data_IF_838305200849
#
_entry.id   IF_838305200849
#
_cell.length_a   1.000
_cell.length_b   1.000
_cell.length_c   1.000
_cell.angle_alpha   90.00
_cell.angle_beta   90.00
_cell.angle_gamma   90.00
#
_symmetry.space_group_name_H-M   'P 1'
#
loop_
_entity.id
_entity.type
_entity.pdbx_description
1 polymer ?
#
# COMPACT_ATOMS: atom_id res chain seq x y z
N UNK A 1 -2.68 1.60 -32.62
CA UNK A 1 -1.59 -0.04 -32.61
C UNK A 1 -0.94 -0.05 -31.64
N UNK A 2 -0.23 0.97 -30.58
CA UNK A 2 0.15 0.44 -29.78
C UNK A 2 -0.73 -0.73 -28.38
N UNK A 3 -2.25 -0.38 -28.35
CA UNK A 3 -2.79 -1.20 -27.58
C UNK A 3 -3.37 -2.31 -28.17
N UNK A 4 -3.86 -2.41 -29.53
CA UNK A 4 -4.29 -3.21 -30.24
C UNK A 4 -3.24 -4.11 -30.17
N UNK A 5 -1.78 -4.37 -30.51
CA UNK A 5 -0.48 -5.73 -31.18
C UNK A 5 -0.28 -6.14 -29.38
N UNK A 6 -0.72 -5.71 -28.41
CA UNK A 6 -0.46 -6.66 -27.11
C UNK A 6 -1.53 -7.13 -26.46
N UNK A 7 -2.25 -8.26 -26.84
CA UNK A 7 -3.12 -9.04 -26.25
C UNK A 7 -2.57 -9.73 -24.93
N UNK A 8 -2.35 -9.15 -23.98
CA UNK A 8 -1.54 -9.48 -22.47
C UNK A 8 -1.25 -9.18 -21.34
N UNK A 9 -1.63 -7.43 -21.86
CA UNK A 9 -1.79 -6.18 -20.71
C UNK A 9 -2.69 -6.51 -20.12
N UNK A 10 -2.58 -6.08 -18.31
CA UNK A 10 -3.91 -5.89 -17.92
C UNK A 10 -4.67 -4.57 -18.09
N UNK A 11 -6.21 -4.85 -17.96
CA UNK A 11 -6.84 -3.23 -18.10
C UNK A 11 -6.10 -1.82 -17.27
N UNK A 12 -5.19 -2.10 -16.24
CA UNK A 12 -5.00 -1.74 -15.66
C UNK A 12 -3.79 -1.16 -15.97
N UNK A 13 -2.79 -2.11 -16.58
CA UNK A 13 -1.81 -0.86 -17.46
C UNK A 13 -2.13 -0.44 -18.23
N UNK A 14 -3.17 -0.64 -19.30
CA UNK A 14 -3.26 0.26 -20.19
C UNK A 14 -4.15 1.25 -19.87
N UNK A 15 -4.76 1.23 -18.89
CA UNK A 15 -5.49 2.98 -17.98
C UNK A 15 -4.08 3.83 -17.82
N UNK A 16 -3.17 3.26 -17.09
CA UNK A 16 -1.95 3.47 -16.98
C UNK A 16 -1.27 4.53 -17.49
N UNK A 17 -1.42 3.40 -18.76
CA UNK A 17 -0.01 4.26 -19.77
C UNK A 17 -1.09 5.26 -20.95
N UNK A 18 -2.41 5.34 -20.80
CA UNK A 18 -3.68 6.38 -21.48
C UNK A 18 -3.33 7.30 -20.52
N UNK A 19 -3.59 7.55 -19.16
CA UNK A 19 -2.91 8.71 -18.11
C UNK A 19 -1.73 9.58 -18.35
N UNK A 20 -0.89 8.28 -18.91
CA UNK A 20 0.49 9.17 -18.91
C UNK A 20 0.68 10.04 -20.31
N UNK A 21 0.12 9.31 -21.10
CA UNK A 21 0.02 9.81 -22.66
C UNK A 21 -1.23 11.08 -23.01
N UNK A 22 -2.12 10.56 -22.27
CA UNK A 22 -3.15 12.16 -21.82
C UNK A 22 -2.26 12.97 -21.73
N UNK A 23 -1.80 13.14 -20.42
CA UNK A 23 -0.82 14.41 -19.33
C UNK A 23 0.18 14.46 -20.53
N UNK A 24 1.06 14.02 -21.19
CA UNK A 24 2.61 14.27 -22.03
C UNK A 24 1.56 15.18 -23.49
N UNK A 25 0.78 14.75 -23.44
CA UNK A 25 0.09 15.35 -24.90
C UNK A 25 -0.82 16.50 -24.90
N UNK A 26 -1.39 16.53 -23.58
CA UNK A 26 -1.75 17.81 -22.84
C UNK A 26 -0.85 18.90 -23.01
N UNK A 27 0.41 18.69 -22.55
CA UNK A 27 1.43 19.42 -22.36
C UNK A 27 1.81 20.01 -23.56
N UNK A 28 2.06 18.90 -24.59
CA UNK A 28 2.47 18.97 -25.96
C UNK A 28 1.57 20.01 -26.45
N UNK A 29 -0.23 19.90 -26.40
CA UNK A 29 -0.92 21.15 -26.94
C UNK A 29 -0.77 22.21 -26.39
N UNK A 30 -0.28 22.13 -24.93
CA UNK A 30 -0.13 23.81 -24.20
C UNK A 30 1.40 24.01 -24.59
N UNK A 31 1.88 23.56 -25.29
CA UNK A 31 3.57 24.40 -25.97
C UNK A 31 3.62 24.40 -27.25
N UNK A 32 2.28 24.31 -27.83
CA UNK A 32 1.52 24.31 -29.62
C UNK A 32 2.41 23.76 -30.29
N UNK A 33 2.81 22.42 -30.07
CA UNK A 33 4.05 21.60 -30.64
C UNK A 33 3.11 20.70 -31.35
N UNK A 34 1.36 20.63 -30.90
CA UNK A 34 0.44 19.57 -31.40
C UNK A 34 -0.85 20.39 -31.29
N UNK A 35 -1.87 20.17 -32.58
CA UNK A 35 -3.27 21.28 -31.85
C UNK A 35 -4.16 20.50 -31.59
N UNK A 36 -4.20 19.01 -31.05
CA UNK A 36 -5.03 18.36 -30.47
C UNK A 36 -4.64 16.89 -29.90
N UNK A 37 -4.88 16.49 -28.60
CA UNK A 37 -4.59 15.60 -28.02
C UNK A 37 -4.83 14.37 -28.68
N UNK A 38 -4.51 13.38 -29.08
CA UNK A 38 -4.65 12.61 -29.63
C UNK A 38 -4.96 11.50 -29.16
N UNK A 39 -4.59 11.24 -27.73
CA UNK A 39 -5.30 10.14 -26.74
C UNK A 39 -6.60 10.58 -26.35
N UNK A 40 -7.38 11.92 -26.08
CA UNK A 40 -8.53 11.79 -25.87
C UNK A 40 -9.75 11.03 -26.22
N UNK A 41 -9.28 10.51 -27.83
CA UNK A 41 -10.53 10.16 -28.34
C UNK A 41 -10.61 8.57 -28.23
N UNK A 42 -9.18 7.85 -27.42
CA UNK A 42 -9.23 6.90 -27.13
C UNK A 42 -10.03 6.20 -26.37
N UNK A 43 -10.88 5.01 -26.38
CA UNK A 43 -12.18 4.55 -26.29
C UNK A 43 -11.09 3.13 -25.15
N UNK A 44 -10.70 3.23 -23.75
CA UNK A 44 -10.16 1.91 -23.40
C UNK A 44 -11.35 0.99 -23.28
N UNK A 45 -12.97 0.97 -23.15
CA UNK A 45 -13.69 0.05 -23.18
C UNK A 45 -13.77 -0.60 -24.68
N UNK A 46 -13.91 0.18 -25.85
CA UNK A 46 -13.96 -0.61 -27.32
C UNK A 46 -12.41 -1.27 -27.89
N UNK A 47 -11.13 -0.70 -27.04
CA UNK A 47 -10.13 -1.01 -27.68
C UNK A 47 -9.98 -2.25 -26.99
N UNK A 48 -9.92 -2.84 -25.90
CA UNK A 48 -9.36 -4.03 -25.07
C UNK A 48 -10.65 -4.98 -25.16
N UNK A 49 -10.38 -5.55 -26.31
CA UNK A 49 -11.17 -7.07 -25.73
C UNK A 49 -10.66 -7.37 -24.83
N UNK A 50 -11.68 -7.65 -23.55
CA UNK A 50 -11.54 -7.80 -22.82
C UNK A 50 -11.73 -9.76 -22.30
N UNK A 51 -10.61 -10.38 -22.93
CA UNK A 51 -10.29 -11.98 -22.50
C UNK A 51 -10.22 -11.15 -20.73
N UNK A 52 -10.89 -12.12 -19.91
CA UNK A 52 -10.85 -11.88 -18.79
C UNK A 52 -9.16 -11.82 -17.85
N UNK A 53 -8.83 -10.97 -18.37
CA UNK A 53 -7.45 -10.84 -17.28
C UNK A 53 -7.79 -11.62 -16.21
N UNK A 54 -7.89 -12.51 -15.64
CA UNK A 54 -8.12 -13.08 -14.30
C UNK A 54 -8.66 -11.89 -12.98
N UNK A 55 -9.77 -11.26 -13.96
CA UNK A 55 -10.45 -11.12 -12.75
C UNK A 55 -10.20 -12.01 -11.84
N UNK A 56 -9.17 -11.27 -10.23
CA UNK A 56 -9.38 -12.11 -9.20
C UNK A 56 -10.90 -11.93 -8.90
N UNK A 57 -11.81 -13.48 -8.82
CA UNK A 57 -12.58 -13.51 -9.17
C UNK A 57 -12.78 -13.46 -7.47
N UNK A 58 -13.53 -12.14 -7.19
CA UNK A 58 -13.33 -12.03 -6.01
C UNK A 58 -14.02 -13.19 -4.77
N UNK A 59 -14.39 -13.88 -5.44
CA UNK A 59 -14.75 -15.64 -4.41
C UNK A 59 -13.43 -16.42 -4.40
N UNK A 60 -12.36 -15.98 -5.04
CA UNK A 60 -11.01 -16.58 -4.89
C UNK A 60 -10.18 -15.28 -3.54
N UNK A 61 -10.82 -14.13 -3.31
CA UNK A 61 -10.26 -13.43 -1.76
C UNK A 61 -10.56 -14.16 -0.92
N UNK A 62 -9.49 -15.34 -0.52
CA UNK A 62 -9.35 -16.57 0.67
C UNK A 62 -9.13 -15.00 2.02
N UNK A 63 -10.75 -15.19 2.37
CA UNK A 63 -10.03 -13.98 3.74
C UNK A 63 -10.46 -15.25 4.94
N UNK A 64 -9.37 -15.20 6.06
CA UNK A 64 -9.63 -16.14 6.98
C UNK A 64 -10.74 -16.30 8.15
N UNK A 65 -11.31 -17.44 8.30
CA UNK A 65 -12.46 -17.59 9.15
C UNK A 65 -11.78 -17.19 10.55
N UNK A 66 -12.51 -16.97 11.66
CA UNK A 66 -12.38 -16.92 13.09
C UNK A 66 -11.33 -18.19 13.55
N UNK A 67 -12.04 -19.30 13.46
CA UNK A 67 -10.78 -20.24 13.66
C UNK A 67 -9.50 -20.26 13.28
N UNK A 68 -9.60 -19.94 12.03
CA UNK A 68 -8.23 -19.50 11.64
C UNK A 68 -7.15 -18.62 12.05
N UNK A 69 -8.10 -17.36 12.29
CA UNK A 69 -7.94 -15.79 13.21
C UNK A 69 -7.25 -17.03 14.40
N UNK A 70 -8.28 -17.26 14.88
CA UNK A 70 -7.48 -17.96 16.13
C UNK A 70 -5.88 -19.21 16.46
N UNK A 71 -6.04 -19.58 15.28
CA UNK A 71 -4.93 -20.65 15.04
C UNK A 71 -3.72 -19.88 14.46
N UNK A 72 -3.70 -18.82 13.54
CA UNK A 72 -3.08 -17.82 13.51
C UNK A 72 -2.26 -16.82 14.38
N UNK A 73 -2.90 -16.41 15.38
CA UNK A 73 -2.71 -15.84 16.23
C UNK A 73 -1.52 -16.88 17.34
N UNK A 74 -2.35 -17.37 17.55
CA UNK A 74 -1.72 -18.76 18.55
C UNK A 74 0.11 -19.51 17.47
N UNK A 75 -0.31 -19.36 16.46
CA UNK A 75 1.32 -20.14 15.44
C UNK A 75 2.25 -18.87 15.64
N UNK A 76 1.19 -17.72 15.70
CA UNK A 76 2.38 -16.96 15.58
C UNK A 76 3.97 -16.14 16.89
N UNK A 77 2.74 -16.36 18.56
CA UNK A 77 3.10 -16.35 19.65
C UNK A 77 4.56 -16.20 19.68
N UNK A 78 5.26 -16.77 19.25
CA UNK A 78 6.53 -17.23 19.20
C UNK A 78 7.56 -16.89 18.53
N UNK A 79 6.73 -16.24 17.70
CA UNK A 79 8.03 -15.89 16.38
C UNK A 79 7.86 -14.17 16.42
N UNK A 80 8.99 -13.49 15.78
CA UNK A 80 9.57 -12.60 15.64
C UNK A 80 8.49 -11.36 15.07
N UNK A 81 7.39 -12.04 14.15
CA UNK A 81 5.99 -11.47 13.44
C UNK A 81 4.80 -11.13 14.21
N UNK A 82 4.77 -11.77 15.69
CA UNK A 82 3.63 -11.65 16.41
C UNK A 82 2.86 -10.43 16.79
N UNK A 83 3.58 -9.42 16.91
CA UNK A 83 3.19 -8.52 17.09
C UNK A 83 3.21 -7.68 15.46
N UNK A 84 3.61 -8.06 14.66
CA UNK A 84 2.79 -7.14 13.39
C UNK A 84 1.85 -8.36 12.77
N UNK A 85 1.30 -9.53 13.66
CA UNK A 85 0.21 -10.77 13.12
C UNK A 85 -1.13 -9.39 14.07
N UNK A 86 -0.95 -9.09 15.66
CA UNK A 86 -1.77 -8.44 16.24
C UNK A 86 -1.78 -7.11 15.44
N UNK A 87 -1.64 -6.60 15.61
CA UNK A 87 -1.59 -5.17 14.81
C UNK A 87 -2.30 -5.07 13.43
N UNK A 88 -2.15 -6.08 12.69
CA UNK A 88 -2.94 -6.29 11.38
C UNK A 88 -3.94 -6.37 11.56
N UNK A 89 -4.25 -7.95 12.16
CA UNK A 89 -5.15 -8.62 12.19
C UNK A 89 -6.64 -8.09 13.55
N UNK A 90 -5.80 -7.46 14.68
CA UNK A 90 -6.82 -7.02 15.81
C UNK A 90 -6.93 -5.81 15.82
N UNK A 91 -6.24 -4.89 15.07
CA UNK A 91 -6.12 -3.38 15.06
C UNK A 91 -6.31 -2.51 13.48
N UNK A 92 -6.16 -3.65 12.16
CA UNK A 92 -6.68 -3.22 10.73
C UNK A 92 -5.21 -2.31 10.59
N UNK A 93 -3.84 -2.20 10.87
CA UNK A 93 -3.20 -1.50 10.20
C UNK A 93 -2.72 -2.01 8.81
N UNK A 94 -2.22 -0.89 8.21
CA UNK A 94 -1.67 -1.04 7.09
C UNK A 94 -0.23 -1.86 7.52
N UNK A 95 0.21 -2.66 6.00
CA UNK A 95 1.42 -3.13 6.73
C UNK A 95 2.31 -1.93 7.15
N UNK A 96 2.82 -0.96 5.86
CA UNK A 96 3.72 0.22 6.45
C UNK A 96 3.21 0.91 7.14
N UNK A 97 2.46 1.09 8.02
CA UNK A 97 1.64 1.99 9.26
C UNK A 97 2.63 0.96 10.09
N UNK A 98 2.29 -0.19 10.44
CA UNK A 98 2.99 -1.25 11.36
C UNK A 98 4.09 -1.33 11.64
N UNK A 99 5.17 -1.01 10.67
CA UNK A 99 6.22 -1.51 10.65
C UNK A 99 7.46 -0.04 11.16
N UNK A 100 6.18 1.54 11.20
CA UNK A 100 6.67 2.35 11.56
C UNK A 100 6.16 2.84 12.77
N UNK A 101 5.62 1.75 13.74
CA UNK A 101 4.82 2.12 15.00
C UNK A 101 6.27 1.91 15.87
N UNK A 102 5.87 2.52 16.77
CA UNK A 102 6.60 3.20 17.79
C UNK A 102 6.36 2.90 19.60
N UNK A 103 6.82 2.70 20.23
CA UNK A 103 6.52 2.49 21.64
C UNK A 103 6.09 3.88 22.23
N UNK A 104 6.31 5.16 21.63
CA UNK A 104 6.18 6.10 22.14
C UNK A 104 5.10 6.58 20.95
N UNK A 105 4.84 5.88 20.28
CA UNK A 105 2.72 6.25 19.92
C UNK A 105 2.01 5.55 20.32
N UNK A 106 2.48 4.86 21.56
CA UNK A 106 1.53 4.20 22.79
C UNK A 106 1.07 5.13 23.88
N UNK A 107 0.31 5.33 23.98
CA UNK A 107 -0.89 6.30 25.26
C UNK A 107 -1.15 4.92 26.06
N UNK A 108 0.11 5.14 27.14
CA UNK A 108 0.29 3.88 28.21
C UNK A 108 -1.35 3.97 29.16
N UNK A 109 -1.79 5.38 29.84
CA UNK A 109 -2.68 5.64 30.40
C UNK A 109 -4.06 5.17 29.75
N UNK A 110 -4.28 5.65 28.89
CA UNK A 110 -5.72 5.51 28.15
C UNK A 110 -5.33 4.27 26.87
N UNK A 111 -4.91 3.76 26.89
CA UNK A 111 -4.52 2.81 25.86
C UNK A 111 -4.65 2.54 24.44
N UNK A 112 -4.46 4.20 24.21
CA UNK A 112 -4.41 4.13 22.45
C UNK A 112 -3.10 4.16 22.05
N UNK A 113 -3.10 3.87 20.84
CA UNK A 113 -2.18 3.92 19.62
C UNK A 113 -1.94 5.25 18.18
N UNK A 114 -1.54 6.22 18.59
CA UNK A 114 -1.06 7.12 17.59
C UNK A 114 -1.17 6.61 16.45
N UNK A 115 -1.73 6.45 14.81
CA UNK A 115 -0.90 6.40 13.85
C UNK A 115 -0.93 7.71 12.95
N UNK A 116 0.27 7.98 12.57
CA UNK A 116 1.04 9.34 12.01
C UNK A 116 2.13 9.20 10.82
N UNK A 117 2.51 8.01 10.79
CA UNK A 117 3.69 7.70 9.98
C UNK A 117 3.35 6.30 9.26
N UNK A 118 4.73 6.15 8.14
CA UNK A 118 4.49 5.21 7.81
C UNK A 118 5.79 4.43 6.97
N UNK A 119 6.49 3.14 6.78
CA UNK A 119 7.95 2.98 7.09
C UNK A 119 7.50 2.93 5.33
N UNK A 120 7.90 3.77 4.19
CA UNK A 120 8.22 3.30 3.01
C UNK A 120 9.48 3.21 2.22
N UNK A 121 9.71 3.05 1.04
CA UNK A 121 10.91 2.91 0.02
C UNK A 121 11.10 4.30 -0.84
N UNK A 122 12.17 5.11 -0.32
CA UNK A 122 12.44 6.39 -1.04
C UNK A 122 13.54 5.90 -1.96
N UNK A 123 13.17 6.21 -3.29
CA UNK A 123 14.60 6.47 -4.17
C UNK A 123 15.69 7.69 -4.12
N UNK A 124 16.63 7.31 -3.80
CA UNK A 124 17.83 7.94 -3.23
C UNK A 124 18.44 8.21 -4.83
N UNK A 125 17.99 9.00 -6.20
CA UNK A 125 18.66 9.77 -6.31
C UNK A 125 20.02 10.37 -6.67
N UNK A 126 20.59 10.02 -6.44
CA UNK A 126 22.41 10.09 -6.31
C UNK A 126 22.51 11.13 -8.16
N UNK A 127 22.73 12.05 -7.66
CA UNK A 127 23.07 13.01 -8.88
C UNK A 127 24.28 12.57 -9.66
N UNK A 128 23.91 12.20 -10.83
CA UNK A 128 25.48 11.10 -11.62
C UNK A 128 25.73 10.13 -11.96
N UNK A 129 24.43 8.92 -10.97
CA UNK A 129 24.92 7.51 -10.56
C UNK A 129 23.62 6.39 -11.20
N UNK A 130 24.13 5.73 -11.58
CA UNK A 130 23.13 4.99 -12.80
C UNK A 130 22.50 3.81 -11.61
N UNK A 131 23.36 3.92 -10.32
CA UNK A 131 22.43 3.13 -9.05
C UNK A 131 21.56 3.40 -8.62
N UNK A 132 20.36 3.69 -8.63
CA UNK A 132 19.50 3.50 -7.92
C UNK A 132 19.17 2.96 -6.57
N UNK A 133 20.01 3.40 -5.11
CA UNK A 133 19.49 2.68 -4.33
C UNK A 133 17.92 3.14 -3.44
N UNK A 134 17.38 2.14 -2.81
CA UNK A 134 16.02 2.19 -2.30
C UNK A 134 16.48 1.99 -0.78
N UNK A 135 16.28 3.30 0.06
CA UNK A 135 16.27 3.34 1.45
C UNK A 135 14.75 3.32 1.90
N UNK A 136 15.01 2.48 2.99
CA UNK A 136 13.75 2.83 4.13
C UNK A 136 13.73 3.81 4.91
N UNK A 137 12.42 4.67 4.94
CA UNK A 137 12.73 5.93 5.63
C UNK A 137 11.03 5.98 6.03
N UNK A 138 11.13 6.65 7.73
CA UNK A 138 9.65 7.12 7.88
C UNK A 138 9.04 8.61 6.65
N UNK A 139 8.03 7.95 6.39
CA UNK A 139 7.29 8.83 5.71
C UNK A 139 6.09 9.24 6.00
N UNK A 140 5.43 10.35 6.15
CA UNK A 140 4.10 10.54 6.60
C UNK A 140 3.05 10.17 5.53
N UNK A 141 1.92 10.06 6.39
CA UNK A 141 0.79 9.39 5.80
C UNK A 141 0.34 9.85 4.70
N UNK A 142 -0.03 9.29 3.68
CA UNK A 142 -0.40 9.68 2.21
C UNK A 142 -1.90 10.60 2.27
N UNK A 143 -2.16 10.80 3.38
CA UNK A 143 -3.49 11.64 3.31
C UNK A 143 -3.42 12.48 4.82
N UNK A 144 -3.18 13.40 5.57
CA UNK A 144 -3.67 13.84 6.50
C UNK A 144 -4.93 13.41 7.06
N UNK A 145 -5.80 12.96 6.60
CA UNK A 145 -7.06 12.13 7.23
C UNK A 145 -7.05 10.57 7.62
N UNK A 146 -5.66 10.36 7.11
CA UNK A 146 -4.86 8.89 7.43
C UNK A 146 -4.99 8.93 8.94
N UNK A 147 -4.08 10.06 9.61
CA UNK A 147 -3.64 10.13 11.07
C UNK A 147 -4.76 9.87 11.68
N UNK A 148 -4.40 8.99 12.26
CA UNK A 148 -5.85 8.73 13.52
C UNK A 148 -5.06 7.98 14.76
N UNK A 149 -6.09 8.40 15.84
CA UNK A 149 -5.26 7.66 17.35
C UNK A 149 -7.18 5.95 17.46
N UNK A 150 -6.77 5.29 17.55
CA UNK A 150 -6.80 3.75 18.08
C UNK A 150 -6.53 3.48 18.88
N UNK A 151 -7.91 2.49 19.45
CA UNK A 151 -7.86 2.12 21.07
C UNK A 151 -7.34 0.62 20.66
N UNK A 152 -6.36 0.97 21.83
CA UNK A 152 -5.95 -0.84 21.64
C UNK A 152 -6.53 -1.80 22.54
N UNK A 153 -6.74 -3.00 22.49
CA UNK A 153 -7.62 -4.41 23.04
C UNK A 153 -6.86 -5.00 24.00
N UNK A 154 -6.87 -4.80 25.07
CA UNK A 154 -6.44 -5.87 25.84
C UNK A 154 -5.55 -6.24 25.72
N UNK A 155 -5.49 -7.80 25.03
CA UNK A 155 -4.59 -8.55 24.61
C UNK A 155 -3.45 -8.14 23.66
N UNK A 156 -4.03 -7.38 22.58
CA UNK A 156 -2.77 -6.54 22.16
C UNK A 156 -1.66 -5.61 22.73
N UNK A 157 -2.33 -4.78 23.98
CA UNK A 157 -1.64 -4.20 25.11
C UNK A 157 -0.68 -5.17 26.03
N UNK A 158 -0.92 -6.21 26.59
CA UNK A 158 -0.27 -6.82 27.26
C UNK A 158 0.66 -7.27 26.77
N UNK A 159 0.87 -8.02 25.38
CA UNK A 159 1.62 -8.19 24.42
C UNK A 159 2.80 -6.87 24.41
N UNK A 160 2.41 -5.70 24.03
CA UNK A 160 3.20 -4.77 23.82
C UNK A 160 3.86 -4.68 25.01
N UNK A 161 3.35 -4.59 26.36
CA UNK A 161 3.90 -4.82 27.58
C UNK A 161 4.92 -5.78 27.91
N UNK A 162 4.57 -6.75 27.08
CA UNK A 162 5.94 -8.50 27.30
C UNK A 162 6.57 -7.72 26.02
N UNK A 163 6.59 -7.32 25.12
CA UNK A 163 7.39 -6.99 24.40
C UNK A 163 8.65 -6.43 24.29
N UNK A 164 7.68 -5.00 25.09
CA UNK A 164 8.91 -3.45 25.78
C UNK A 164 9.86 -4.32 26.65
N UNK A 165 9.40 -5.19 27.74
CA UNK A 165 10.11 -5.95 28.61
C UNK A 165 11.44 -6.55 28.21
N UNK A 166 11.27 -7.22 27.16
CA UNK A 166 12.77 -7.68 26.08
C UNK A 166 13.44 -6.81 25.73
N UNK A 167 13.24 -5.37 25.37
CA UNK A 167 14.47 -3.88 25.86
C UNK A 167 14.71 -3.23 26.50
N UNK A 168 14.01 -3.29 27.47
CA UNK A 168 14.28 -2.97 29.08
C UNK A 168 15.61 -4.19 29.94
#
# INVERSE_FOLDING_TARGET
RLYKDRAGYSKSIARQVKTVMNVSFHYAVSCKLIPVNPAEVIDLHKTVDSKPYHTRNIDMVKTLNMEQILLLLEASKNTPIHMQVLFNVLMGLRRQEINAVKYSDVDYINRTLTVERQLGKELDRVPNSRKESMTKRELPLKTPSSKRVLPIPDYVFEAILEERKKYE
#
